data_IF_849118840684
#
_entry.id   IF_849118840684
#
_cell.length_a   1.000
_cell.length_b   1.000
_cell.length_c   1.000
_cell.angle_alpha   90.00
_cell.angle_beta   90.00
_cell.angle_gamma   90.00
#
_symmetry.space_group_name_H-M   'P 1'
#
loop_
_entity.id
_entity.type
_entity.pdbx_description
1 polymer ?
#
# COMPACT_ATOMS: atom_id res chain seq x y z
N UNK A 1 30.29 46.72 19.51
CA UNK A 1 29.36 46.21 18.47
C UNK A 1 29.26 44.64 18.82
N UNK A 2 28.81 44.19 20.25
CA UNK A 2 28.01 43.02 20.05
C UNK A 2 27.03 42.23 19.41
N UNK A 3 27.40 41.81 18.55
CA UNK A 3 26.64 40.53 17.04
C UNK A 3 26.46 39.28 18.32
N UNK A 4 26.22 39.23 19.67
CA UNK A 4 25.84 37.72 20.28
C UNK A 4 24.27 38.05 21.25
N UNK A 5 23.66 38.75 20.05
CA UNK A 5 22.19 38.54 20.64
C UNK A 5 21.55 37.00 20.80
N UNK A 6 21.78 37.20 22.06
CA UNK A 6 21.20 35.64 22.37
C UNK A 6 20.09 35.12 21.78
N UNK A 7 19.88 34.44 21.02
CA UNK A 7 18.60 33.82 20.50
C UNK A 7 17.88 33.58 21.96
N UNK A 8 16.72 34.11 21.51
CA UNK A 8 15.63 34.13 22.80
C UNK A 8 15.47 32.21 23.29
N UNK A 9 14.80 31.69 24.31
CA UNK A 9 15.34 30.35 24.54
C UNK A 9 13.83 29.82 23.71
N UNK A 10 12.90 30.72 23.83
CA UNK A 10 12.00 30.49 23.12
C UNK A 10 11.75 30.55 21.92
N UNK A 11 12.70 31.03 20.72
CA UNK A 11 12.64 30.39 19.73
C UNK A 11 13.72 29.07 19.53
N UNK A 12 14.47 29.05 20.74
CA UNK A 12 14.93 27.48 20.39
C UNK A 12 14.25 26.42 20.58
N UNK A 13 13.47 26.40 21.34
CA UNK A 13 12.45 25.96 22.00
C UNK A 13 11.31 25.24 20.57
N UNK A 14 11.10 26.27 20.01
CA UNK A 14 10.34 25.96 18.64
C UNK A 14 11.16 25.38 18.07
N UNK A 15 12.06 25.56 18.03
CA UNK A 15 12.96 24.74 16.37
C UNK A 15 12.98 23.35 16.85
N UNK A 16 13.14 22.93 18.17
CA UNK A 16 13.04 21.61 18.77
C UNK A 16 11.95 20.93 18.15
N UNK A 17 11.05 21.64 18.82
CA UNK A 17 9.61 21.42 18.69
C UNK A 17 9.15 20.82 17.19
N UNK A 18 9.54 22.05 16.27
CA UNK A 18 9.63 22.16 14.72
C UNK A 18 9.91 20.86 14.43
N UNK A 19 11.65 20.03 14.72
CA UNK A 19 12.27 18.93 14.33
C UNK A 19 11.82 17.82 15.14
N UNK A 20 11.25 18.15 16.04
CA UNK A 20 10.29 16.67 16.87
C UNK A 20 9.84 16.17 16.33
N UNK A 21 8.59 17.18 16.08
CA UNK A 21 7.72 16.90 15.11
C UNK A 21 7.59 16.60 13.55
N UNK A 22 8.71 17.06 12.81
CA UNK A 22 9.04 16.38 11.24
C UNK A 22 9.35 14.93 11.46
N UNK A 23 10.54 14.64 12.38
CA UNK A 23 10.93 13.32 12.48
C UNK A 23 10.22 12.62 12.55
N UNK A 24 8.77 12.91 14.08
CA UNK A 24 7.98 11.94 13.95
C UNK A 24 6.89 11.80 12.52
N UNK A 25 6.23 12.89 12.00
CA UNK A 25 5.78 12.69 10.81
C UNK A 25 6.64 11.94 9.93
N UNK A 26 7.77 11.72 9.54
CA UNK A 26 8.27 11.48 8.71
C UNK A 26 8.92 9.83 9.23
N UNK A 27 8.91 9.85 10.86
CA UNK A 27 8.51 8.55 11.11
C UNK A 27 7.44 7.73 10.85
N UNK A 28 6.42 8.30 10.58
CA UNK A 28 5.24 7.45 10.80
C UNK A 28 4.79 7.46 9.36
N UNK A 29 5.24 8.33 8.78
CA UNK A 29 5.39 8.05 7.08
C UNK A 29 5.68 7.27 6.27
N UNK A 30 7.20 7.29 6.75
CA UNK A 30 8.04 5.85 6.55
C UNK A 30 7.90 4.57 6.76
N UNK A 31 7.59 4.40 8.34
CA UNK A 31 7.30 3.26 8.89
C UNK A 31 5.74 2.87 9.62
N UNK A 32 5.19 3.75 9.60
CA UNK A 32 3.70 3.70 10.10
C UNK A 32 2.51 3.40 8.92
N UNK A 33 3.18 3.98 7.81
CA UNK A 33 2.09 4.04 6.67
C UNK A 33 1.95 2.48 6.00
N UNK A 34 3.07 1.96 6.12
CA UNK A 34 3.11 0.28 5.34
C UNK A 34 1.85 -0.62 6.10
N UNK A 35 2.65 -0.52 7.63
CA UNK A 35 1.81 -1.25 9.16
C UNK A 35 0.12 -0.77 9.09
N UNK A 36 0.17 0.51 8.95
CA UNK A 36 -1.16 1.24 9.03
C UNK A 36 -2.20 0.47 8.15
N UNK A 37 -2.02 0.73 6.80
CA UNK A 37 -2.26 0.46 5.05
C UNK A 37 -2.25 -1.33 5.90
N UNK A 38 -2.02 -2.29 5.87
CA UNK A 38 -1.94 -3.52 6.55
C UNK A 38 -2.66 -3.85 7.92
N UNK A 39 -2.91 -3.18 8.69
CA UNK A 39 -3.85 -3.02 9.90
C UNK A 39 -4.98 -2.58 9.29
N UNK A 40 -5.83 -1.66 8.91
CA UNK A 40 -6.75 -1.35 7.68
C UNK A 40 -7.18 -2.34 6.89
N UNK A 41 -6.66 -2.68 6.00
CA UNK A 41 -6.68 -4.16 5.26
C UNK A 41 -7.07 -4.96 5.96
N UNK A 42 -6.50 -5.65 7.35
CA UNK A 42 -6.54 -6.95 8.24
C UNK A 42 -8.19 -6.44 8.90
N UNK A 43 -8.52 -5.54 8.87
CA UNK A 43 -9.65 -5.13 9.46
C UNK A 43 -9.15 -4.54 11.25
N UNK A 44 -8.60 -4.61 11.48
CA UNK A 44 -8.02 -4.69 13.20
C UNK A 44 -7.68 -2.87 13.16
N UNK A 45 -7.20 -2.03 12.89
CA UNK A 45 -7.61 -0.38 12.43
C UNK A 45 -8.77 0.32 11.46
N UNK A 46 -9.05 1.37 12.19
CA UNK A 46 -10.54 1.96 11.38
C UNK A 46 -9.49 2.91 10.43
N UNK A 47 -10.36 2.70 9.62
CA UNK A 47 -9.91 3.40 8.16
C UNK A 47 -9.20 5.31 8.47
N UNK A 48 -10.07 6.01 9.59
CA UNK A 48 -9.67 6.99 10.00
C UNK A 48 -7.85 7.12 10.29
N UNK A 49 -7.10 6.12 10.34
CA UNK A 49 -5.85 5.61 10.96
C UNK A 49 -4.90 6.02 9.44
N UNK A 50 -5.52 5.79 8.15
CA UNK A 50 -5.07 6.43 7.07
C UNK A 50 -4.69 8.09 7.11
N UNK A 51 -5.43 8.96 7.26
CA UNK A 51 -5.76 9.96 7.68
C UNK A 51 -4.21 10.82 8.64
N UNK A 52 -3.64 10.12 9.80
CA UNK A 52 -3.02 10.35 10.59
C UNK A 52 -1.55 11.40 10.19
N UNK A 53 -1.24 10.85 9.03
CA UNK A 53 0.17 10.38 8.66
C UNK A 53 0.14 11.85 7.97
N UNK A 54 -0.99 12.32 6.86
CA UNK A 54 -1.00 13.51 6.14
C UNK A 54 -1.82 14.51 6.87
N UNK A 55 -2.30 14.38 8.17
CA UNK A 55 -2.88 15.21 9.00
C UNK A 55 -2.02 15.85 9.83
N UNK A 56 -0.82 14.45 10.18
CA UNK A 56 0.54 15.41 11.08
C UNK A 56 1.61 16.42 10.08
N UNK A 57 1.32 15.79 9.12
CA UNK A 57 2.32 16.58 8.10
C UNK A 57 1.60 17.90 7.70
N UNK A 58 0.19 18.42 7.51
CA UNK A 58 -0.25 19.65 7.13
C UNK A 58 0.14 20.20 8.56
N UNK A 59 -0.32 19.72 10.04
CA UNK A 59 -0.14 20.22 11.15
C UNK A 59 1.49 21.13 10.95
N UNK A 60 2.54 20.22 10.72
CA UNK A 60 3.67 20.57 10.58
C UNK A 60 3.86 22.20 9.65
N UNK A 61 3.43 21.94 8.66
CA UNK A 61 3.71 22.97 7.48
C UNK A 61 2.93 23.97 8.26
N UNK A 62 1.48 23.66 8.76
CA UNK A 62 0.64 25.43 9.09
C UNK A 62 1.99 26.01 10.21
N UNK A 63 2.38 24.94 11.27
CA UNK A 63 3.16 25.32 12.69
C UNK A 63 4.89 26.05 11.95
N UNK A 64 4.83 25.49 11.04
CA UNK A 64 6.24 26.10 9.90
C UNK A 64 6.35 27.56 9.31
N UNK A 65 4.95 27.23 9.15
CA UNK A 65 4.58 28.91 8.19
C UNK A 65 4.52 29.59 9.48
N UNK A 66 3.83 29.85 10.38
CA UNK A 66 3.52 30.83 11.55
C UNK A 66 4.54 30.66 12.53
N UNK A 67 5.74 30.53 12.39
CA UNK A 67 6.77 30.29 13.07
C UNK A 67 7.74 30.89 12.33
N UNK A 68 7.93 30.64 10.87
CA UNK A 68 8.49 31.46 10.06
C UNK A 68 7.97 32.69 10.11
N UNK A 69 6.35 33.17 9.43
CA UNK A 69 6.49 34.76 9.61
C UNK A 69 6.16 35.43 11.15
N UNK A 70 6.63 34.45 12.30
CA UNK A 70 6.70 35.65 13.35
C UNK A 70 8.16 35.88 13.66
N UNK A 71 9.15 34.79 13.23
CA UNK A 71 10.70 35.44 12.64
C UNK A 71 10.62 36.59 11.58
N UNK A 72 9.76 36.65 10.57
CA UNK A 72 10.01 37.78 9.46
C UNK A 72 9.40 39.07 10.19
N UNK A 73 8.09 38.57 10.87
CA UNK A 73 7.66 40.20 11.63
C UNK A 73 8.33 40.89 12.92
N UNK A 74 9.23 39.36 13.24
CA UNK A 74 10.30 40.47 14.12
C UNK A 74 11.27 40.79 13.63
N UNK A 75 11.71 40.86 12.48
CA UNK A 75 12.91 41.59 11.47
C UNK A 75 14.14 40.81 11.38
N UNK A 76 13.70 39.20 11.98
CA UNK A 76 14.78 38.20 12.45
C UNK A 76 15.67 37.46 10.99
N UNK A 77 14.73 37.60 10.06
CA UNK A 77 14.77 36.65 9.04
C UNK A 77 14.14 37.26 7.75
N UNK A 78 15.08 37.02 6.45
CA UNK A 78 14.65 37.45 5.49
C UNK A 78 12.90 37.06 4.95
N UNK A 79 11.98 37.97 4.43
CA UNK A 79 10.90 37.76 3.99
C UNK A 79 10.52 36.64 3.06
N UNK A 80 11.68 37.06 1.51
CA UNK A 80 11.80 36.23 0.76
C UNK A 80 11.82 34.79 0.70
N UNK A 81 12.85 34.47 1.50
CA UNK A 81 13.52 33.43 1.85
C UNK A 81 12.31 33.05 2.75
N UNK A 82 11.73 32.65 3.73
CA UNK A 82 10.43 32.38 4.23
C UNK A 82 8.94 32.17 3.31
N UNK A 83 8.93 32.98 2.12
CA UNK A 83 7.64 32.66 1.65
C UNK A 83 8.74 31.86 0.06
N UNK A 84 9.36 31.24 0.10
CA UNK A 84 10.16 30.62 -0.56
C UNK A 84 10.22 29.30 -0.13
N UNK A 85 10.39 29.00 1.17
CA UNK A 85 10.37 28.10 1.81
C UNK A 85 8.93 27.56 1.75
N UNK A 86 8.01 28.21 2.79
CA UNK A 86 6.96 27.99 3.00
C UNK A 86 5.83 27.50 1.52
N UNK A 87 6.04 28.36 0.37
CA UNK A 87 5.75 27.86 -0.86
C UNK A 87 6.16 26.46 -1.54
N UNK A 88 7.37 26.37 -1.25
CA UNK A 88 8.03 24.66 -1.91
C UNK A 88 7.12 23.77 -0.85
N UNK A 89 7.00 23.73 0.51
CA UNK A 89 6.19 22.56 1.28
C UNK A 89 4.75 22.72 1.16
N UNK A 90 3.99 24.06 0.29
CA UNK A 90 3.01 23.68 0.04
C UNK A 90 2.77 23.43 -1.24
N UNK A 91 3.54 23.12 -1.91
CA UNK A 91 3.57 22.69 -3.23
C UNK A 91 3.60 21.24 -3.67
N UNK A 92 4.61 21.06 -2.46
CA UNK A 92 5.14 19.30 -2.44
C UNK A 92 3.45 19.06 -1.72
N UNK A 93 3.02 19.81 -0.22
CA UNK A 93 1.92 19.06 -0.10
C UNK A 93 0.86 19.16 -0.80
N UNK A 94 0.47 19.91 -2.20
CA UNK A 94 -0.36 19.85 -2.99
C UNK A 94 0.12 18.66 -3.51
N UNK A 95 1.02 18.61 -4.35
CA UNK A 95 1.73 17.38 -5.53
C UNK A 95 1.69 15.75 -4.39
N UNK A 96 1.68 16.15 -3.05
CA UNK A 96 1.72 14.99 -2.76
C UNK A 96 0.01 14.58 -2.21
N UNK A 97 -1.06 15.34 -1.88
CA UNK A 97 -2.06 14.96 -1.79
C UNK A 97 -3.05 14.25 -2.18
N UNK A 98 -3.27 13.84 -3.97
CA UNK A 98 -3.50 13.16 -4.68
C UNK A 98 -3.57 12.18 -4.45
N UNK A 99 -2.18 11.40 -5.02
CA UNK A 99 -1.78 10.15 -4.84
C UNK A 99 -2.25 9.83 -2.58
N UNK A 100 -2.23 10.04 -2.10
CA UNK A 100 -2.77 9.96 -0.45
C UNK A 100 -4.10 9.74 -0.80
N UNK A 101 -5.01 10.81 -1.28
CA UNK A 101 -6.67 10.91 -1.05
C UNK A 101 -7.30 9.54 -2.07
N UNK A 102 -6.37 9.05 -3.13
CA UNK A 102 -7.01 8.08 -4.03
C UNK A 102 -6.51 6.55 -3.74
N UNK A 103 -5.55 6.78 -2.20
CA UNK A 103 -5.70 5.56 -1.67
C UNK A 103 -6.51 5.69 -0.96
N UNK A 104 -6.84 6.67 -0.16
CA UNK A 104 -8.10 6.55 1.30
C UNK A 104 -9.46 5.91 0.35
N UNK A 105 -9.72 6.36 -0.93
CA UNK A 105 -10.62 5.87 -1.61
C UNK A 105 -10.81 4.97 -1.95
N UNK A 106 -9.85 3.98 -2.62
CA UNK A 106 -9.71 3.12 -3.05
C UNK A 106 -9.65 1.86 -2.03
N UNK A 107 -9.48 1.98 -0.45
CA UNK A 107 -9.13 1.67 0.41
C UNK A 107 -10.82 1.56 0.98
N UNK A 108 -11.97 1.98 0.22
CA UNK A 108 -12.94 2.33 0.42
C UNK A 108 -14.22 1.43 -0.37
N UNK A 109 -13.46 1.12 -2.05
CA UNK A 109 -14.24 0.71 -2.68
C UNK A 109 -13.48 -0.19 -3.29
N UNK A 110 -12.33 -0.72 -3.36
CA UNK A 110 -11.97 -2.12 -3.83
C UNK A 110 -12.67 -3.28 -3.45
N UNK A 111 -13.64 -3.27 -4.25
CA UNK A 111 -14.44 -4.67 -4.52
C UNK A 111 -13.37 -5.28 -4.96
N UNK A 112 -12.92 -6.57 -4.19
CA UNK A 112 -11.93 -7.50 -4.46
C UNK A 112 -12.97 -8.55 -5.84
N UNK A 113 -12.63 -8.27 -6.81
CA UNK A 113 -12.92 -8.84 -8.00
C UNK A 113 -13.05 -10.42 -7.91
N UNK A 114 -13.88 -10.92 -7.42
CA UNK A 114 -14.41 -12.57 -7.35
C UNK A 114 -14.04 -13.17 -8.72
N UNK A 115 -12.18 -13.82 -8.99
CA UNK A 115 -12.30 -14.33 -10.22
C UNK A 115 -12.98 -16.02 -10.30
N UNK A 116 -14.05 -16.23 -9.54
CA UNK A 116 -14.46 -17.27 -9.50
C UNK A 116 -15.66 -17.40 -10.71
N UNK A 117 -16.04 -16.20 -11.47
CA UNK A 117 -17.18 -16.10 -12.23
C UNK A 117 -15.98 -16.59 -13.75
N UNK A 118 -14.81 -15.56 -13.96
CA UNK A 118 -13.84 -15.84 -14.89
C UNK A 118 -12.91 -16.88 -14.65
N UNK A 119 -12.59 -17.41 -13.99
CA UNK A 119 -12.10 -18.76 -14.03
C UNK A 119 -13.33 -19.44 -14.72
N UNK A 120 -14.37 -19.47 -14.74
CA UNK A 120 -15.71 -20.16 -14.69
C UNK A 120 -16.36 -19.69 -16.66
N UNK A 121 -15.46 -18.62 -16.89
CA UNK A 121 -16.00 -17.57 -18.38
C UNK A 121 -15.77 -19.09 -19.53
N UNK A 122 -16.82 -18.87 -20.38
CA UNK A 122 -16.80 -19.41 -21.90
C UNK A 122 -15.39 -19.13 -22.52
N UNK A 123 -15.25 -17.68 -22.72
CA UNK A 123 -13.92 -17.38 -23.49
C UNK A 123 -12.79 -17.84 -22.62
N UNK A 124 -11.73 -18.68 -23.10
CA UNK A 124 -10.62 -18.91 -23.21
C UNK A 124 -9.87 -17.80 -22.68
N UNK A 125 -9.74 -17.08 -23.17
CA UNK A 125 -8.42 -16.14 -22.88
C UNK A 125 -9.44 -15.44 -21.92
N UNK A 126 -10.31 -15.44 -21.34
CA UNK A 126 -10.62 -14.77 -19.77
C UNK A 126 -10.04 -15.77 -18.79
N UNK A 127 -10.20 -16.86 -18.89
CA UNK A 127 -10.12 -18.50 -18.53
C UNK A 127 -8.21 -17.86 -17.85
N UNK A 128 -7.56 -17.69 -18.96
CA UNK A 128 -6.36 -17.61 -18.63
C UNK A 128 -5.54 -16.38 -17.37
N UNK A 129 -6.47 -15.37 -18.10
CA UNK A 129 -6.07 -14.13 -17.48
C UNK A 129 -6.59 -14.18 -15.78
N UNK A 130 -7.58 -14.93 -15.43
CA UNK A 130 -8.61 -14.73 -14.63
C UNK A 130 -7.28 -16.03 -13.79
N UNK A 131 -6.61 -17.44 -14.03
CA UNK A 131 -5.93 -18.20 -13.81
C UNK A 131 -4.33 -17.39 -13.18
N UNK A 132 -3.71 -16.06 -14.16
CA UNK A 132 -3.32 -15.36 -13.95
C UNK A 132 -2.96 -14.37 -12.88
N UNK A 133 -3.88 -13.82 -12.87
CA UNK A 133 -4.68 -12.86 -11.29
C UNK A 133 -4.16 -13.93 -10.40
N UNK A 134 -5.23 -14.70 -10.09
CA UNK A 134 -5.27 -15.16 -9.01
C UNK A 134 -4.34 -15.77 -7.85
N UNK A 135 -2.87 -15.76 -8.63
CA UNK A 135 -1.44 -15.72 -8.24
C UNK A 135 -0.55 -14.41 -7.56
N UNK A 136 -1.38 -13.48 -7.86
CA UNK A 136 -1.22 -11.71 -7.26
C UNK A 136 -1.94 -11.54 -6.48
N UNK A 137 -2.80 -12.07 -6.47
CA UNK A 137 -4.07 -12.06 -4.95
C UNK A 137 -3.37 -12.67 -3.70
N UNK A 138 -4.07 -11.73 -2.64
CA UNK A 138 -3.06 -12.23 -0.97
C UNK A 138 -3.57 -13.99 -1.01
N UNK A 139 -2.19 -13.93 -0.28
CA UNK A 139 -3.17 -16.09 0.00
C UNK A 139 -3.90 -16.39 -0.02
N UNK A 140 -4.65 -15.86 1.13
CA UNK A 140 -6.08 -16.28 2.35
C UNK A 140 -7.18 -16.60 1.31
N UNK A 141 -7.06 -15.06 0.23
CA UNK A 141 -8.18 -15.03 -1.13
C UNK A 141 -7.65 -15.88 -2.62
N UNK A 142 -6.34 -16.31 -2.60
CA UNK A 142 -5.81 -17.06 -3.63
C UNK A 142 -6.46 -18.51 -3.49
N UNK A 143 -5.97 -19.25 -2.10
CA UNK A 143 -6.81 -20.23 -1.86
C UNK A 143 -8.06 -20.72 -2.19
N UNK A 144 -8.85 -19.94 -2.38
CA UNK A 144 -10.58 -20.50 -2.71
C UNK A 144 -10.05 -20.69 -4.20
N UNK A 145 -9.72 -20.26 -5.35
CA UNK A 145 -9.59 -20.29 -6.53
C UNK A 145 -8.86 -21.86 -6.62
N UNK A 146 -8.01 -22.11 -5.39
CA UNK A 146 -7.39 -23.46 -5.81
C UNK A 146 -7.66 -24.73 -6.76
N UNK A 147 -9.37 -24.96 -6.39
CA UNK A 147 -10.45 -25.89 -6.83
C UNK A 147 -10.46 -25.98 -8.48
N UNK A 148 -10.41 -24.63 -8.53
CA UNK A 148 -10.73 -24.06 -10.10
C UNK A 148 -9.76 -23.99 -10.96
N UNK A 149 -8.70 -23.45 -10.15
CA UNK A 149 -7.02 -23.76 -10.99
C UNK A 149 -6.71 -24.98 -11.06
N UNK A 150 -6.68 -25.96 -10.19
CA UNK A 150 -6.91 -26.98 -10.75
C UNK A 150 -7.76 -28.33 -11.77
N UNK A 151 -8.40 -27.79 -11.58
CA UNK A 151 -9.92 -28.36 -13.24
C UNK A 151 -9.10 -27.49 -14.09
N UNK A 152 -8.73 -26.05 -13.72
CA UNK A 152 -8.02 -26.09 -15.36
C UNK A 152 -7.23 -26.21 -16.14
N UNK A 153 -6.16 -27.15 -14.94
CA UNK A 153 -5.30 -28.39 -15.45
C UNK A 153 -6.02 -29.12 -16.63
N UNK A 154 -6.87 -29.72 -16.99
CA UNK A 154 -7.56 -30.48 -17.53
C UNK A 154 -8.49 -29.11 -18.95
N UNK A 155 -7.97 -27.89 -18.72
CA UNK A 155 -9.00 -26.86 -20.16
C UNK A 155 -8.56 -27.40 -21.46
N UNK A 156 -9.59 -27.27 -22.39
CA UNK A 156 -9.08 -27.57 -23.66
C UNK A 156 -7.71 -26.24 -23.90
N UNK A 157 -7.73 -25.16 -23.23
CA UNK A 157 -6.95 -23.99 -24.18
C UNK A 157 -5.76 -24.40 -23.10
N UNK A 158 -4.26 -24.26 -24.14
CA UNK A 158 -3.06 -24.55 -23.75
C UNK A 158 -2.75 -23.24 -22.71
N UNK A 159 -2.63 -22.46 -23.12
CA UNK A 159 -2.54 -21.05 -22.11
C UNK A 159 -3.53 -21.09 -20.96
N UNK A 160 -4.77 -21.26 -20.98
CA UNK A 160 -5.51 -21.41 -19.43
C UNK A 160 -4.50 -22.65 -18.76
N UNK A 161 -4.04 -23.76 -18.90
CA UNK A 161 -3.20 -24.99 -18.40
C UNK A 161 -2.02 -24.40 -17.71
N UNK A 162 -1.43 -23.36 -18.89
CA UNK A 162 -0.53 -23.13 -18.32
C UNK A 162 -0.23 -21.99 -17.25
N UNK A 163 -1.03 -20.92 -17.69
CA UNK A 163 -1.58 -20.46 -16.14
C UNK A 163 -1.73 -20.25 -15.25
N UNK A 164 -2.93 -21.99 -15.38
CA UNK A 164 -3.52 -22.49 -14.00
C UNK A 164 -2.31 -23.33 -13.18
N UNK A 165 -1.47 -23.89 -14.01
CA UNK A 165 0.23 -23.95 -13.39
C UNK A 165 0.89 -23.41 -12.59
N UNK A 166 1.12 -22.57 -13.25
CA UNK A 166 2.42 -21.26 -12.65
C UNK A 166 1.56 -20.98 -11.31
N UNK A 167 0.28 -20.78 -11.20
CA UNK A 167 -0.60 -20.34 -10.14
C UNK A 167 -0.33 -20.90 -8.84
N UNK A 168 -0.70 -22.54 -9.39
CA UNK A 168 -0.87 -23.50 -8.35
C UNK A 168 1.00 -23.26 -7.77
N UNK A 169 1.66 -23.28 -8.71
CA UNK A 169 3.05 -23.30 -8.47
C UNK A 169 3.00 -21.65 -7.58
N UNK A 170 3.02 -20.99 -7.60
CA UNK A 170 3.47 -19.79 -7.07
C UNK A 170 3.16 -19.85 -5.79
N UNK A 171 1.17 -20.23 -5.37
CA UNK A 171 0.65 -20.62 -4.29
C UNK A 171 1.31 -21.78 -3.51
N UNK A 172 2.14 -22.72 -4.39
CA UNK A 172 2.76 -23.67 -3.25
C UNK A 172 4.06 -23.43 -3.00
N UNK A 173 5.16 -22.83 -3.44
CA UNK A 173 6.33 -22.40 -3.49
C UNK A 173 6.83 -23.70 -4.07
N UNK A 174 6.06 -24.61 -4.44
CA UNK A 174 7.10 -26.25 -5.83
C UNK A 174 6.11 -26.45 -6.22
N UNK A 175 6.42 -27.23 -7.44
CA UNK A 175 5.96 -27.57 -8.41
C UNK A 175 5.46 -29.56 -7.84
N UNK A 176 4.64 -29.32 -6.85
CA UNK A 176 4.00 -30.51 -6.71
C UNK A 176 3.38 -31.45 -7.78
N UNK A 177 2.78 -30.74 -8.56
CA UNK A 177 1.62 -31.36 -9.37
C UNK A 177 2.74 -31.93 -10.51
N UNK A 178 3.95 -31.32 -11.37
CA UNK A 178 4.76 -31.21 -11.85
C UNK A 178 3.94 -31.12 -13.59
N UNK A 179 4.03 -32.16 -14.42
CA UNK A 179 3.55 -32.08 -15.98
C UNK A 179 2.65 -33.74 -16.19
N UNK A 180 1.49 -33.48 -17.43
CA UNK A 180 1.00 -34.41 -17.93
C UNK A 180 -0.02 -34.96 -17.67
N UNK A 181 -1.00 -35.69 -17.70
CA UNK A 181 -2.30 -36.43 -17.75
C UNK A 181 -2.68 -36.36 -16.14
N UNK A 182 -1.45 -36.85 -15.28
CA UNK A 182 -1.83 -37.18 -13.96
C UNK A 182 -1.50 -35.93 -12.71
N UNK A 183 -1.36 -34.53 -13.37
CA UNK A 183 -0.69 -33.34 -12.84
C UNK A 183 -1.91 -32.80 -11.91
N UNK A 184 -3.71 -32.82 -12.41
CA UNK A 184 -4.37 -32.84 -11.60
C UNK A 184 -4.94 -33.41 -10.53
N UNK A 185 -4.84 -34.86 -10.18
CA UNK A 185 -4.69 -35.37 -9.33
C UNK A 185 -4.08 -35.40 -8.13
N UNK A 186 -2.39 -35.17 -8.82
CA UNK A 186 -1.49 -35.03 -7.61
C UNK A 186 -1.58 -33.59 -7.36
N UNK A 187 -1.58 -32.53 -7.71
CA UNK A 187 -2.20 -31.27 -7.21
C UNK A 187 -3.68 -31.32 -6.44
N UNK A 188 -4.62 -32.06 -6.50
CA UNK A 188 -6.06 -32.83 -5.32
C UNK A 188 -5.19 -32.82 -4.03
N UNK A 189 -4.16 -34.19 -4.37
CA UNK A 189 -3.55 -34.83 -2.97
C UNK A 189 -2.71 -34.10 -2.20
N UNK A 190 -1.89 -33.11 -3.02
CA UNK A 190 -1.10 -32.20 -2.62
C UNK A 190 -2.14 -31.13 -1.41
N UNK A 191 -2.52 -30.69 -2.49
CA UNK A 191 -3.55 -29.46 -1.62
C UNK A 191 -4.64 -29.89 -0.68
N UNK A 192 -4.95 -31.13 -0.85
CA UNK A 192 -5.69 -31.79 -0.04
C UNK A 192 -4.55 -32.18 1.66
N UNK A 193 -3.44 -32.95 1.87
CA UNK A 193 -2.51 -32.22 2.35
C UNK A 193 -2.12 -31.40 3.12
N UNK A 194 -2.36 -30.27 2.46
CA UNK A 194 -2.45 -29.00 3.03
C UNK A 194 -3.73 -28.14 3.84
N UNK A 195 -4.74 -28.67 3.90
CA UNK A 195 -5.87 -28.89 4.68
C UNK A 195 -6.58 -27.97 3.49
N UNK A 196 -6.81 -27.80 2.22
CA UNK A 196 -7.64 -26.91 1.48
C UNK A 196 -8.34 -28.00 1.01
N UNK A 197 -9.62 -27.76 1.31
CA UNK A 197 -10.80 -28.28 0.52
C UNK A 197 -10.49 -28.38 -1.33
N UNK A 198 -10.05 -29.51 -2.04
CA UNK A 198 -9.99 -29.60 -3.45
C UNK A 198 -11.59 -31.25 -3.76
N UNK A 199 -12.20 -30.41 -4.40
CA UNK A 199 -13.34 -31.55 -4.45
C UNK A 199 -12.78 -32.15 -6.01
#
# INVERSE_FOLDING_TARGET
>A
MDRTAAVPPIVRRARVFLYLLLIAAAAVTLFGAPVLEQAVREGRAPRAALIVAPGLLAAFVALFAAYRFALVRAGRYHAGKAFVQVGLMVLVMTLALPGSLDRWRAAGTVRVVDLSRHLGSPDAEARALAAELARHRDRSDALRYVPRLVQLLEDSSPEARRQARASLIALAGTDAGGEGVEAPQRWRAWWKSQGVVVP
#
